data_IF_863554490385
#
_entry.id   IF_863554490385
#
_cell.length_a   1.000
_cell.length_b   1.000
_cell.length_c   1.000
_cell.angle_alpha   90.00
_cell.angle_beta   90.00
_cell.angle_gamma   90.00
#
_symmetry.space_group_name_H-M   'P 1'
#
loop_
_entity.id
_entity.type
_entity.pdbx_description
1 polymer ?
#
# COMPACT_ATOMS: atom_id res chain seq x y z
N UNK A 1 9.97 19.14 -11.33
CA UNK A 1 10.42 18.36 -12.21
C UNK A 1 8.67 17.38 -12.42
N UNK A 2 8.27 17.37 -13.35
CA UNK A 2 6.88 16.91 -14.05
C UNK A 2 7.37 15.73 -14.26
N UNK A 3 6.30 14.28 -13.91
CA UNK A 3 6.64 13.18 -14.65
C UNK A 3 6.18 13.13 -15.77
N UNK A 4 7.08 12.64 -16.89
CA UNK A 4 6.80 12.54 -18.29
C UNK A 4 5.76 11.61 -18.99
N UNK A 5 5.92 10.23 -18.12
CA UNK A 5 5.38 9.07 -18.49
C UNK A 5 3.74 9.48 -17.41
N UNK A 6 2.37 8.95 -18.15
CA UNK A 6 1.32 8.41 -17.37
C UNK A 6 1.61 7.56 -16.55
N UNK A 7 2.37 7.18 -15.81
CA UNK A 7 2.12 5.98 -14.67
C UNK A 7 1.53 6.63 -13.49
N UNK A 8 0.68 6.19 -12.60
CA UNK A 8 0.06 6.18 -11.16
C UNK A 8 0.98 5.22 -10.38
N UNK A 9 1.38 6.11 -9.85
CA UNK A 9 2.25 5.39 -8.86
C UNK A 9 1.84 5.29 -7.45
N UNK A 10 1.25 3.66 -6.81
CA UNK A 10 0.89 3.47 -5.27
C UNK A 10 1.86 3.68 -4.67
N UNK A 11 1.72 4.62 -3.78
CA UNK A 11 2.48 5.34 -2.27
C UNK A 11 1.81 4.53 -1.11
N UNK A 12 2.58 3.57 -0.50
CA UNK A 12 2.34 2.88 0.59
C UNK A 12 3.39 3.58 1.88
N UNK A 13 2.90 4.77 2.68
CA UNK A 13 3.30 4.64 4.10
C UNK A 13 3.14 3.43 5.23
N UNK A 14 4.61 3.42 5.66
CA UNK A 14 5.03 1.86 6.59
C UNK A 14 5.17 2.52 8.15
N UNK A 15 4.47 2.06 9.02
CA UNK A 15 5.35 2.22 10.18
C UNK A 15 6.61 1.21 10.31
N UNK A 16 7.24 1.62 11.01
CA UNK A 16 8.65 0.93 11.64
C UNK A 16 8.01 -0.42 11.97
N UNK A 17 7.29 -0.59 12.68
CA UNK A 17 6.76 -2.23 13.25
C UNK A 17 6.46 -2.82 11.72
N UNK A 18 6.20 -1.94 11.04
CA UNK A 18 5.41 -2.78 9.85
C UNK A 18 6.53 -3.23 9.08
N UNK A 19 7.56 -2.48 9.25
CA UNK A 19 8.91 -2.92 8.23
C UNK A 19 8.78 -4.63 9.30
N UNK A 20 9.27 -4.26 10.52
CA UNK A 20 10.22 -5.69 11.35
C UNK A 20 9.23 -6.43 10.70
N UNK A 21 7.76 -6.78 10.89
CA UNK A 21 6.90 -7.57 10.98
C UNK A 21 7.35 -8.20 8.88
N UNK A 22 7.41 -7.07 7.95
CA UNK A 22 7.80 -7.63 6.69
C UNK A 22 8.95 -8.05 6.73
N UNK A 23 10.02 -8.17 7.37
CA UNK A 23 11.48 -8.68 7.84
C UNK A 23 11.69 -9.94 7.95
N UNK A 24 10.71 -10.32 9.37
CA UNK A 24 10.66 -11.21 10.01
C UNK A 24 10.57 -12.18 9.05
N UNK A 25 8.97 -12.17 8.62
CA UNK A 25 8.43 -13.03 7.72
C UNK A 25 9.06 -13.90 6.71
N UNK A 26 9.81 -12.43 5.86
CA UNK A 26 10.93 -13.30 4.84
C UNK A 26 12.07 -13.74 5.11
N UNK A 27 12.32 -13.29 6.08
CA UNK A 27 13.66 -14.53 7.33
C UNK A 27 13.11 -15.83 7.52
N UNK A 28 12.32 -15.93 8.41
CA UNK A 28 11.54 -17.03 8.32
C UNK A 28 11.11 -17.76 7.50
N UNK A 29 10.87 -17.58 6.26
CA UNK A 29 10.05 -17.94 4.96
C UNK A 29 8.69 -18.29 5.11
N UNK A 30 8.37 -17.70 6.02
CA UNK A 30 6.77 -18.06 6.58
C UNK A 30 6.00 -17.16 5.04
N UNK A 31 5.59 -18.05 4.52
CA UNK A 31 4.62 -17.71 3.32
C UNK A 31 3.41 -17.32 3.64
N UNK A 32 2.79 -17.45 4.56
CA UNK A 32 1.30 -17.73 5.09
C UNK A 32 1.30 -15.61 5.82
N UNK A 33 2.48 -15.57 6.70
CA UNK A 33 2.63 -14.33 7.46
C UNK A 33 3.02 -13.44 6.15
N UNK A 34 3.47 -13.62 5.08
CA UNK A 34 4.19 -12.93 4.08
C UNK A 34 2.87 -12.31 2.76
N UNK A 35 1.73 -13.48 2.85
CA UNK A 35 0.32 -13.48 1.93
C UNK A 35 -0.06 -12.16 2.88
N UNK A 36 -0.60 -13.01 4.31
CA UNK A 36 -1.22 -11.44 4.97
C UNK A 36 -1.13 -9.96 5.05
N UNK A 37 0.48 -10.49 4.95
CA UNK A 37 0.87 -8.71 4.99
C UNK A 37 0.81 -8.11 3.82
N UNK A 38 0.53 -8.77 2.67
CA UNK A 38 0.42 -8.28 1.02
C UNK A 38 -0.96 -8.07 0.85
N UNK A 39 -1.47 -8.81 1.76
CA UNK A 39 -3.22 -8.65 1.57
C UNK A 39 -3.76 -7.20 2.41
N UNK A 40 -3.15 -6.83 3.75
CA UNK A 40 -3.40 -5.69 4.47
C UNK A 40 -3.11 -4.88 3.50
N UNK A 41 -2.19 -4.57 2.60
CA UNK A 41 -1.53 -3.40 2.14
C UNK A 41 -1.96 -3.44 0.84
N UNK A 42 -2.35 -4.53 0.17
CA UNK A 42 -3.53 -4.10 -0.98
C UNK A 42 -4.66 -3.57 -0.43
N UNK A 43 -5.31 -3.69 0.37
CA UNK A 43 -7.03 -3.38 1.04
C UNK A 43 -6.07 -2.14 1.31
N UNK A 44 -5.53 -1.56 1.74
CA UNK A 44 -5.19 0.07 2.12
C UNK A 44 -5.00 0.84 0.75
N UNK A 45 -4.08 0.37 -0.10
CA UNK A 45 -4.19 1.02 -1.44
C UNK A 45 -5.25 1.08 -1.65
N UNK A 46 -6.86 0.50 -1.99
CA UNK A 46 -7.46 0.23 -2.24
C UNK A 46 -8.60 1.22 -1.62
N UNK A 47 -8.37 1.38 -0.07
CA UNK A 47 -9.20 2.23 -0.05
C UNK A 47 -8.63 3.83 -0.06
N UNK A 48 -7.45 3.58 -0.31
CA UNK A 48 -6.34 5.44 -0.59
C UNK A 48 -7.24 5.59 -1.97
N UNK A 49 -6.91 4.72 -2.63
CA UNK A 49 -7.54 4.89 -4.14
C UNK A 49 -9.26 5.59 -3.79
N UNK A 50 -9.76 4.71 -3.43
CA UNK A 50 -11.20 4.84 -3.37
C UNK A 50 -11.59 6.35 -2.40
N UNK A 51 -10.90 6.49 -1.46
CA UNK A 51 -11.16 7.90 -1.21
C UNK A 51 -10.52 9.08 -1.85
N UNK A 52 -9.60 8.73 -2.19
CA UNK A 52 -9.22 10.02 -3.36
C UNK A 52 -10.14 10.15 -4.55
N UNK A 53 -11.13 9.34 -5.43
CA UNK A 53 -12.20 9.37 -5.99
C UNK A 53 -13.34 9.96 -5.53
N UNK A 54 -14.03 9.59 -4.04
CA UNK A 54 -14.72 10.58 -3.58
C UNK A 54 -14.29 11.68 -3.45
N UNK A 55 -13.47 12.11 -2.93
CA UNK A 55 -12.97 13.33 -2.65
C UNK A 55 -13.37 14.32 -3.82
N UNK A 56 -12.78 13.68 -4.99
CA UNK A 56 -13.45 14.59 -6.25
C UNK A 56 -14.23 14.61 -6.51
N UNK A 57 -15.53 13.88 -6.07
CA UNK A 57 -16.91 13.78 -5.78
C UNK A 57 -18.17 14.97 -5.22
N UNK A 58 -16.92 14.92 -4.25
CA UNK A 58 -17.93 15.94 -2.70
C UNK A 58 -17.28 17.19 -2.96
N UNK A 59 -16.60 17.41 -4.30
CA UNK A 59 -16.13 18.87 -4.65
C UNK A 59 -16.36 19.84 -5.73
N UNK A 60 -17.77 19.45 -6.63
CA UNK A 60 -18.67 19.59 -7.43
C UNK A 60 -19.98 20.33 -7.39
#
# INVERSE_FOLDING_TARGET
MSPENGERYLVLTLSETEYMKMRSALLDDDGDAALQIVRIFVKRLQIQNGKKLKSQLDGA
#
